data_IF_521721576997
#
_entry.id   IF_521721576997
#
_cell.length_a   1.000
_cell.length_b   1.000
_cell.length_c   1.000
_cell.angle_alpha   90.00
_cell.angle_beta   90.00
_cell.angle_gamma   90.00
#
_symmetry.space_group_name_H-M   'P 1'
#
loop_
_entity.id
_entity.type
_entity.pdbx_description
1 polymer ?
#
# COMPACT_ATOMS: atom_id res chain seq x y z
N UNK A 1 -14.37 9.85 -12.26
CA UNK A 1 -13.54 10.51 -11.90
C UNK A 1 -12.71 9.34 -11.48
N UNK A 2 -11.44 9.47 -11.78
CA UNK A 2 -10.08 8.70 -10.94
C UNK A 2 -10.50 8.61 -9.44
N UNK A 3 -10.67 9.86 -8.83
CA UNK A 3 -11.05 9.63 -7.24
C UNK A 3 -11.63 8.45 -6.97
N UNK A 4 -13.00 8.70 -7.88
CA UNK A 4 -14.01 8.19 -7.51
C UNK A 4 -13.92 6.53 -8.08
N UNK A 5 -12.86 6.17 -8.74
CA UNK A 5 -12.88 4.53 -8.65
C UNK A 5 -12.15 4.19 -8.08
N UNK A 6 -10.89 4.70 -7.44
CA UNK A 6 -10.16 4.66 -6.30
C UNK A 6 -10.75 4.14 -5.33
N UNK A 7 -11.82 5.05 -4.68
CA UNK A 7 -12.44 4.88 -3.39
C UNK A 7 -13.34 3.53 -3.77
N UNK A 8 -14.30 3.09 -4.54
CA UNK A 8 -14.58 2.25 -5.32
C UNK A 8 -13.90 0.44 -4.80
N UNK A 9 -12.71 0.63 -5.56
CA UNK A 9 -11.73 -0.37 -5.61
C UNK A 9 -10.93 -0.72 -4.40
N UNK A 10 -11.01 0.50 -3.53
CA UNK A 10 -10.68 0.24 -1.68
C UNK A 10 -11.43 -0.48 -0.80
N UNK A 11 -13.11 0.60 -1.56
CA UNK A 11 -13.83 -0.17 -0.55
C UNK A 11 -14.10 -1.85 -0.81
N UNK A 12 -13.64 -2.08 -2.18
CA UNK A 12 -13.87 -4.00 -2.67
C UNK A 12 -12.90 -4.41 -1.69
N UNK A 13 -11.94 -4.01 -1.89
CA UNK A 13 -10.88 -4.50 -1.07
C UNK A 13 -10.80 -4.73 0.15
N UNK A 14 -11.48 -4.00 0.85
CA UNK A 14 -11.60 -4.01 2.60
C UNK A 14 -12.59 -4.88 2.85
N UNK A 15 -13.78 -5.31 1.72
CA UNK A 15 -14.66 -5.54 2.07
C UNK A 15 -14.57 -7.48 1.44
N UNK A 16 -13.35 -7.56 0.48
CA UNK A 16 -13.19 -8.55 0.39
C UNK A 16 -12.51 -9.52 1.30
N UNK A 17 -11.35 -9.19 2.28
CA UNK A 17 -10.24 -9.51 2.87
C UNK A 17 -10.93 -10.38 4.00
N UNK A 18 -11.73 -9.63 4.25
CA UNK A 18 -12.56 -10.97 5.97
C UNK A 18 -13.03 -11.97 5.36
N UNK A 19 -13.28 -11.89 3.97
CA UNK A 19 -14.10 -13.65 2.99
C UNK A 19 -13.15 -14.50 3.57
N UNK A 20 -11.83 -14.41 3.68
CA UNK A 20 -10.57 -15.22 3.81
C UNK A 20 -10.33 -15.61 5.30
N UNK A 21 -10.85 -16.39 5.97
CA UNK A 21 -10.62 -16.65 7.49
C UNK A 21 -9.35 -16.17 7.88
N UNK A 22 -8.15 -16.59 6.74
CA UNK A 22 -6.90 -16.18 7.51
C UNK A 22 -6.29 -15.03 7.58
N UNK A 23 -6.77 -14.58 6.47
CA UNK A 23 -6.18 -12.64 5.98
C UNK A 23 -7.10 -11.83 7.12
N UNK A 24 -8.70 -12.32 7.12
CA UNK A 24 -9.42 -11.67 8.50
C UNK A 24 -9.09 -11.34 9.17
N UNK A 25 -8.34 -12.34 10.36
CA UNK A 25 -7.38 -12.12 11.57
C UNK A 25 -5.99 -12.15 11.07
N UNK A 26 -5.11 -11.97 10.05
CA UNK A 26 -3.60 -11.99 9.88
C UNK A 26 -3.32 -10.33 9.61
N UNK A 27 -4.54 -10.36 8.67
CA UNK A 27 -3.97 -9.05 7.95
C UNK A 27 -4.52 -7.32 8.82
N UNK A 28 -3.64 -6.38 9.14
CA UNK A 28 -3.88 -5.00 9.17
C UNK A 28 -3.83 -3.79 8.12
N UNK A 29 -4.46 -3.22 7.71
CA UNK A 29 -4.72 -1.92 6.99
C UNK A 29 -4.66 -0.79 7.41
N UNK A 30 -3.70 0.02 7.02
CA UNK A 30 -3.71 1.52 7.36
C UNK A 30 -3.67 2.37 6.04
N UNK A 31 -4.16 3.31 6.15
CA UNK A 31 -4.24 4.34 4.76
C UNK A 31 -4.10 5.66 5.35
N UNK A 32 -3.30 6.40 4.72
CA UNK A 32 -2.77 7.57 4.83
C UNK A 32 -2.94 8.28 3.11
N UNK A 33 -3.92 9.58 3.15
CA UNK A 33 -4.15 10.01 1.90
C UNK A 33 -2.70 11.45 1.88
N UNK A 34 -2.44 12.26 1.03
CA UNK A 34 -1.79 13.28 0.79
C UNK A 34 -2.32 14.37 -0.46
N UNK A 35 -3.40 15.28 0.00
CA UNK A 35 -4.32 15.74 -0.66
C UNK A 35 -4.09 16.96 -0.22
N UNK A 36 -3.53 17.92 -0.62
CA UNK A 36 -3.49 19.30 -0.15
C UNK A 36 -2.15 18.74 1.69
N UNK A 37 -2.58 18.07 2.23
CA UNK A 37 -2.11 17.70 3.45
C UNK A 37 -2.16 16.48 3.65
N UNK A 38 -1.06 16.09 4.39
CA UNK A 38 -1.28 14.50 5.03
C UNK A 38 -2.05 14.19 5.94
N UNK A 39 -2.98 13.02 5.87
CA UNK A 39 -3.86 12.26 7.35
C UNK A 39 -4.05 11.21 6.95
N UNK A 40 -3.78 10.67 8.32
CA UNK A 40 -4.15 9.08 8.72
C UNK A 40 -5.66 9.17 8.46
N UNK A 41 -6.52 8.18 7.52
CA UNK A 41 -7.69 8.13 7.43
C UNK A 41 -8.18 7.08 7.97
N UNK A 42 -7.00 5.95 7.72
CA UNK A 42 -7.30 4.57 8.88
C UNK A 42 -5.84 4.07 9.10
N UNK A 43 -5.43 4.51 10.85
CA UNK A 43 -5.01 3.58 11.88
C UNK A 43 -5.02 2.26 11.41
N UNK A 44 -3.97 1.52 11.72
CA UNK A 44 -3.87 0.37 11.78
C UNK A 44 -5.27 -0.84 12.22
N UNK A 45 -5.50 -1.43 11.56
CA UNK A 45 -6.83 -1.80 12.30
C UNK A 45 -6.76 -3.73 11.19
N UNK A 46 -7.14 -4.38 12.49
CA UNK A 46 -7.32 -5.71 11.66
C UNK A 46 -8.53 -6.01 10.47
N UNK A 47 -8.06 -6.86 9.61
CA UNK A 47 -9.34 -6.45 8.15
C UNK A 47 -10.44 -6.68 8.97
N UNK A 48 -10.77 -7.67 9.49
CA UNK A 48 -11.94 -8.17 10.27
C UNK A 48 -12.52 -7.13 10.92
N UNK A 49 -12.09 -5.75 11.50
CA UNK A 49 -12.94 -4.98 12.53
C UNK A 49 -13.23 -3.53 11.50
N UNK A 50 -12.35 -3.36 9.98
CA UNK A 50 -12.42 -2.66 9.53
C UNK A 50 -14.31 -2.51 8.94
N UNK A 51 -15.24 -1.53 9.11
CA UNK A 51 -16.19 -1.53 9.20
C UNK A 51 -16.46 -0.70 7.55
N UNK A 52 -15.69 0.59 7.52
CA UNK A 52 -15.84 1.80 6.29
C UNK A 52 -14.70 2.37 6.47
N UNK A 53 -13.96 2.85 5.24
CA UNK A 53 -13.27 3.79 5.26
C UNK A 53 -14.31 4.93 4.59
N UNK A 54 -13.92 6.30 4.78
CA UNK A 54 -14.13 7.46 4.65
C UNK A 54 -13.92 7.92 3.17
N UNK A 55 -14.70 7.89 2.00
CA UNK A 55 -14.68 8.26 0.32
C UNK A 55 -13.53 9.09 0.59
N UNK A 56 -12.28 9.32 -0.34
CA UNK A 56 -11.91 10.46 -0.36
C UNK A 56 -11.33 11.11 -1.43
N UNK A 57 -11.33 12.69 -1.13
CA UNK A 57 -11.36 13.57 -2.32
C UNK A 57 -9.69 14.16 -2.76
N UNK A 58 -9.87 13.92 -4.15
CA UNK A 58 -9.02 14.77 -4.87
C UNK A 58 -8.61 16.30 -4.45
N UNK A 59 -7.63 16.61 -3.81
CA UNK A 59 -7.76 18.16 -3.08
C UNK A 59 -6.09 18.54 -3.39
N UNK A 60 -6.11 20.02 -3.91
CA UNK A 60 -4.86 20.83 -3.47
C UNK A 60 -3.02 19.75 -4.20
N UNK A 61 -2.57 19.91 -3.62
CA UNK A 61 -0.67 19.43 -3.81
C UNK A 61 -0.65 17.91 -3.48
N UNK A 62 0.13 17.42 -3.88
CA UNK A 62 0.41 16.15 -3.11
C UNK A 62 1.76 16.09 -1.99
N UNK A 63 1.78 15.97 -0.97
CA UNK A 63 2.94 16.16 -0.12
C UNK A 63 2.93 14.66 -0.14
N UNK A 64 3.90 13.79 -1.04
CA UNK A 64 3.87 12.47 -0.88
C UNK A 64 5.24 12.17 -0.16
N UNK A 65 5.78 12.81 -0.24
CA UNK A 65 7.31 12.69 0.89
C UNK A 65 7.12 12.75 2.31
N UNK A 66 6.36 13.81 2.56
CA UNK A 66 5.73 13.50 4.26
C UNK A 66 4.76 12.40 4.18
N UNK A 67 4.10 11.90 3.58
CA UNK A 67 2.96 10.87 3.64
C UNK A 67 3.49 9.56 3.38
N UNK A 68 4.90 9.44 3.09
CA UNK A 68 5.60 7.98 2.70
C UNK A 68 6.48 8.06 4.16
N UNK A 69 7.10 9.24 4.68
CA UNK A 69 7.67 9.11 5.91
C UNK A 69 6.36 9.17 7.15
N UNK A 70 5.50 9.38 7.12
CA UNK A 70 4.62 9.21 8.25
C UNK A 70 4.27 7.75 8.42
N UNK A 71 4.06 7.09 6.95
CA UNK A 71 3.62 5.49 6.39
C UNK A 71 5.19 4.65 7.16
N UNK A 72 6.40 4.72 6.95
CA UNK A 72 7.15 4.57 7.35
C UNK A 72 7.39 4.65 8.86
N UNK A 73 7.21 5.96 9.45
CA UNK A 73 7.46 5.24 10.74
C UNK A 73 5.86 4.68 11.63
N UNK A 74 5.07 4.58 10.78
CA UNK A 74 3.71 4.05 11.56
C UNK A 74 3.95 2.00 11.56
N UNK A 75 4.57 2.17 10.41
CA UNK A 75 5.22 0.84 9.94
C UNK A 75 6.13 0.13 11.28
N UNK A 76 7.09 1.09 11.61
CA UNK A 76 8.00 0.68 12.61
C UNK A 76 7.61 0.72 13.88
N UNK A 77 6.50 1.61 14.38
CA UNK A 77 5.82 1.86 15.94
C UNK A 77 4.72 0.54 15.46
N UNK A 78 4.34 0.01 14.77
CA UNK A 78 3.62 -1.41 14.51
C UNK A 78 4.21 -2.55 14.71
N UNK A 79 5.88 -2.46 14.02
CA UNK A 79 6.56 -3.72 14.33
C UNK A 79 7.11 -3.61 15.98
N UNK A 80 7.27 -2.39 16.48
CA UNK A 80 7.85 -2.73 17.57
C UNK A 80 6.74 -2.94 18.64
N UNK A 81 5.35 -2.81 18.46
CA UNK A 81 4.35 -3.01 19.23
C UNK A 81 4.28 -4.62 19.09
N UNK A 82 4.68 -5.22 17.83
CA UNK A 82 4.39 -6.92 17.56
C UNK A 82 5.71 -7.32 18.57
N UNK A 83 6.91 -7.05 18.47
CA UNK A 83 8.39 -7.18 19.29
C UNK A 83 7.46 -7.17 20.67
N UNK A 84 7.76 -6.51 21.21
CA UNK A 84 6.93 -6.15 22.94
C UNK A 84 6.28 -7.39 23.23
N UNK A 85 5.13 -7.57 22.13
CA UNK A 85 4.11 -8.48 22.74
C UNK A 85 4.92 -10.16 21.95
N UNK A 86 5.48 -10.21 21.39
CA UNK A 86 6.50 -11.31 21.24
C UNK A 86 5.87 -11.76 20.16
N UNK A 87 5.36 -11.30 19.19
CA UNK A 87 3.98 -11.50 17.73
C UNK A 87 4.93 -11.95 17.18
N UNK A 88 5.71 -12.50 16.23
CA UNK A 88 5.67 -12.51 14.42
C UNK A 88 5.45 -11.92 13.91
N UNK A 89 5.91 -11.49 12.63
CA UNK A 89 4.92 -10.54 11.67
C UNK A 89 5.50 -10.61 10.68
N UNK A 90 4.56 -10.48 9.34
CA UNK A 90 4.93 -10.67 7.80
C UNK A 90 5.75 -9.60 7.21
N UNK A 91 6.55 -9.55 6.54
CA UNK A 91 7.24 -8.46 6.14
C UNK A 91 6.06 -7.21 5.42
N UNK A 92 6.18 -5.91 6.16
CA UNK A 92 5.19 -5.19 5.76
C UNK A 92 5.10 -4.86 4.14
N UNK A 93 3.82 -3.98 4.01
CA UNK A 93 3.09 -3.58 2.63
C UNK A 93 3.22 -2.13 2.51
N UNK A 94 3.82 -1.54 1.54
CA UNK A 94 3.78 -0.05 1.65
C UNK A 94 3.41 -0.07 0.22
N UNK A 95 1.84 0.19 -0.62
CA UNK A 95 1.67 0.74 -1.56
C UNK A 95 1.12 2.07 -1.87
N UNK A 96 2.25 2.83 -2.99
CA UNK A 96 1.77 3.94 -2.81
C UNK A 96 0.80 4.22 -4.12
N UNK A 97 0.16 5.17 -4.23
CA UNK A 97 -0.55 5.44 -5.56
C UNK A 97 -0.51 6.88 -5.71
N UNK A 98 -0.60 7.19 -6.68
CA UNK A 98 0.12 8.63 -7.40
C UNK A 98 0.24 8.63 -8.50
N UNK A 99 -0.17 10.20 -9.09
CA UNK A 99 -0.15 10.60 -10.28
C UNK A 99 1.83 10.48 -10.80
N UNK A 100 2.60 10.74 -9.63
CA UNK A 100 4.22 10.61 -9.75
C UNK A 100 4.33 12.12 -9.26
N UNK A 101 3.77 13.03 -9.10
CA UNK A 101 3.86 14.98 -9.32
C UNK A 101 3.58 15.02 -7.90
N UNK A 102 4.89 14.73 -6.96
CA UNK A 102 4.89 15.52 -5.84
C UNK A 102 5.24 17.15 -5.56
N UNK A 103 4.61 17.53 -4.75
CA UNK A 103 4.68 18.49 -4.12
C UNK A 103 5.54 19.55 -3.26
N UNK A 104 6.40 18.15 -2.85
CA UNK A 104 7.32 18.48 -1.42
C UNK A 104 8.67 17.84 -1.50
N UNK A 105 8.99 18.22 -0.42
CA UNK A 105 10.60 17.41 -0.60
C UNK A 105 10.77 16.03 -0.70
N UNK A 106 10.36 15.33 -1.19
CA UNK A 106 10.61 13.29 -1.36
C UNK A 106 11.42 13.05 -1.27
N UNK A 107 12.47 13.47 -1.76
CA UNK A 107 14.17 12.65 -2.16
C UNK A 107 14.63 11.72 -0.69
N UNK A 108 14.47 12.59 0.34
CA UNK A 108 14.86 11.50 1.35
C UNK A 108 13.98 10.76 1.58
N UNK A 109 12.66 10.46 1.51
CA UNK A 109 11.41 9.61 1.90
C UNK A 109 11.60 8.45 1.12
N UNK A 110 11.95 8.88 -0.29
CA UNK A 110 12.33 7.82 -1.58
C UNK A 110 13.30 7.44 -0.95
N UNK A 111 14.69 7.82 -0.55
CA UNK A 111 15.37 6.79 -0.03
C UNK A 111 15.53 5.80 0.86
N UNK A 112 15.10 6.50 1.76
CA UNK A 112 14.62 5.41 3.24
C UNK A 112 13.64 4.81 2.77
N UNK A 113 12.98 4.45 1.76
CA UNK A 113 11.67 3.53 1.69
C UNK A 113 12.46 2.66 0.34
N UNK A 114 12.87 2.82 -0.91
CA UNK A 114 14.05 1.91 -1.27
C UNK A 114 15.41 1.25 -0.75
N UNK A 115 15.76 1.62 0.56
CA UNK A 115 16.55 1.15 1.44
C UNK A 115 15.75 0.16 2.13
N UNK A 116 14.86 0.06 2.58
CA UNK A 116 14.21 -0.90 3.45
C UNK A 116 13.53 -1.63 2.34
N UNK A 117 13.15 -1.15 1.21
CA UNK A 117 12.70 -2.08 0.48
C UNK A 117 13.82 -3.31 -0.09
N UNK A 118 15.19 -2.78 -0.48
CA UNK A 118 16.31 -3.59 -0.59
C UNK A 118 16.98 -4.84 0.24
N UNK A 119 16.42 -4.04 1.36
CA UNK A 119 17.03 -4.68 2.85
C UNK A 119 15.84 -6.33 3.25
N UNK A 120 15.05 -5.89 2.90
CA UNK A 120 13.86 -7.18 2.85
C UNK A 120 13.02 -6.58 4.34
N UNK A 121 13.12 -5.23 4.42
CA UNK A 121 12.70 -4.62 5.71
C UNK A 121 10.78 -4.13 5.15
N UNK A 122 10.93 -4.40 4.17
CA UNK A 122 9.36 -3.31 3.26
C UNK A 122 9.25 -3.76 1.95
N UNK A 123 8.22 -4.49 1.47
CA UNK A 123 7.55 -4.54 0.11
C UNK A 123 6.89 -3.48 0.31
N UNK A 124 7.48 -2.48 -1.23
CA UNK A 124 7.29 -1.10 -1.45
C UNK A 124 6.81 -1.22 -2.66
N UNK A 125 5.46 -0.79 -2.98
CA UNK A 125 4.94 -1.19 -4.38
C UNK A 125 4.31 0.07 -5.02
N UNK A 126 5.05 0.79 -5.64
CA UNK A 126 5.04 2.54 -6.47
C UNK A 126 3.95 1.94 -7.68
N UNK A 127 2.14 2.46 -7.20
CA UNK A 127 1.26 2.44 -8.86
C UNK A 127 1.18 3.69 -9.38
N UNK A 128 1.58 4.05 -10.50
CA UNK A 128 1.58 5.08 -11.54
C UNK A 128 -0.17 5.28 -12.02
N UNK A 129 -0.72 6.27 -11.70
CA UNK A 129 -1.85 6.50 -12.62
C UNK A 129 -1.97 7.88 -13.25
N UNK A 130 -2.47 7.80 -14.42
CA UNK A 130 -2.94 8.81 -15.18
C UNK A 130 -1.65 9.66 -15.65
N UNK A 131 -0.68 8.74 -16.39
CA UNK A 131 -0.09 9.45 -16.89
C UNK A 131 1.33 9.64 -15.77
N UNK A 132 1.54 9.17 -14.92
CA UNK A 132 2.26 9.56 -13.85
C UNK A 132 3.63 9.10 -14.34
N UNK A 133 4.75 9.95 -13.37
CA UNK A 133 6.37 10.09 -13.69
C UNK A 133 6.58 8.69 -12.46
N UNK A 134 6.77 7.76 -13.78
CA UNK A 134 7.09 6.17 -13.05
C UNK A 134 8.63 6.48 -12.71
N UNK A 135 9.66 7.51 -13.07
CA UNK A 135 10.96 7.44 -12.61
C UNK A 135 10.90 8.10 -11.34
N UNK A 136 9.76 8.50 -11.03
CA UNK A 136 10.01 9.16 -9.89
C UNK A 136 9.66 8.27 -8.79
N UNK A 137 8.71 7.55 -9.35
CA UNK A 137 7.84 6.74 -8.12
C UNK A 137 8.44 5.46 -8.14
N UNK A 138 9.29 5.10 -9.08
CA UNK A 138 10.40 3.81 -8.60
C UNK A 138 11.67 3.86 -8.03
N UNK A 139 12.01 5.28 -7.66
CA UNK A 139 12.68 5.76 -6.65
C UNK A 139 12.34 5.62 -5.07
N UNK A 140 11.17 4.73 -4.83
CA UNK A 140 10.90 4.86 -3.67
C UNK A 140 10.51 3.34 -3.25
N UNK A 141 11.33 1.92 -4.18
CA UNK A 141 11.07 1.21 -4.02
C UNK A 141 12.19 0.71 -4.87
N UNK A 142 12.91 -0.56 -4.23
CA UNK A 142 14.05 -1.26 -5.34
C UNK A 142 13.32 -2.04 -6.54
N UNK A 143 12.17 -2.33 -6.55
CA UNK A 143 11.59 -2.64 -7.92
C UNK A 143 11.17 -1.59 -8.23
N UNK A 144 11.06 -1.69 -9.72
CA UNK A 144 10.42 -0.40 -10.96
C UNK A 144 8.75 -0.27 -9.96
N UNK A 145 8.13 1.14 -10.47
CA UNK A 145 6.90 1.90 -10.22
C UNK A 145 6.15 1.00 -12.11
N UNK A 146 5.00 0.60 -11.19
CA UNK A 146 4.02 -0.45 -12.49
C UNK A 146 3.07 0.85 -12.49
N UNK A 147 2.86 1.21 -13.81
CA UNK A 147 1.41 2.24 -14.58
C UNK A 147 0.52 1.15 -13.97
N UNK A 148 -1.10 2.01 -13.89
CA UNK A 148 -2.04 1.09 -13.83
C UNK A 148 -2.82 1.45 -14.93
N UNK A 149 -3.08 0.08 -15.76
CA UNK A 149 -4.05 0.51 -17.11
C UNK A 149 -5.68 0.81 -16.62
N UNK A 150 -5.21 2.10 -17.79
CA UNK A 150 -6.34 2.65 -17.72
C UNK A 150 -6.62 3.45 -16.16
N UNK A 151 -8.20 3.15 -15.73
CA UNK A 151 -8.53 3.17 -14.57
C UNK A 151 -9.11 2.03 -13.18
N UNK A 152 -8.33 0.83 -13.87
CA UNK A 152 -8.30 -0.89 -13.46
C UNK A 152 -8.04 -0.41 -11.73
N UNK A 153 -8.34 0.07 -10.89
CA UNK A 153 -8.25 0.32 -9.31
C UNK A 153 -8.88 -1.00 -8.58
N UNK A 154 -10.50 -1.35 -9.55
CA UNK A 154 -10.29 -2.61 -8.89
C UNK A 154 -10.37 -3.94 -9.05
N UNK A 155 -9.60 -4.05 -10.47
CA UNK A 155 -8.63 -5.16 -10.52
C UNK A 155 -6.96 -5.21 -9.77
N UNK A 156 -6.80 -3.76 -9.56
CA UNK A 156 -5.25 -3.79 -9.01
C UNK A 156 -6.10 -4.20 -7.84
N UNK A 157 -6.85 -3.87 -6.95
CA UNK A 157 -7.01 -3.99 -5.20
C UNK A 157 -7.84 -5.93 -5.36
N UNK A 158 -8.41 -6.22 -6.42
CA UNK A 158 -8.67 -7.66 -6.26
C UNK A 158 -6.93 -8.79 -6.67
N UNK A 159 -6.23 -8.11 -6.87
CA UNK A 159 -5.30 -9.08 -7.41
C UNK A 159 -4.38 -8.33 -5.36
N UNK A 160 -4.53 -7.32 -4.75
CA UNK A 160 -3.92 -7.10 -3.75
C UNK A 160 -4.24 -8.35 -2.77
N UNK A 161 -5.84 -8.26 -2.85
CA UNK A 161 -6.79 -9.24 -1.78
C UNK A 161 -5.92 -10.77 -2.02
N UNK A 162 -6.10 -10.89 -3.24
CA UNK A 162 -5.32 -12.31 -3.65
C UNK A 162 -3.84 -12.53 -3.16
N UNK A 163 -3.36 -11.86 -3.26
CA UNK A 163 -1.78 -11.45 -2.77
C UNK A 163 -1.73 -11.67 -1.32
N UNK A 164 -2.74 -10.95 -0.45
CA UNK A 164 -2.61 -10.94 0.92
C UNK A 164 -2.82 -12.09 1.17
N UNK A 165 -4.04 -12.95 0.92
CA UNK A 165 -4.40 -14.20 1.02
C UNK A 165 -3.53 -15.47 1.03
N UNK A 166 -2.62 -14.99 -0.38
CA UNK A 166 -1.46 -16.10 -0.11
C UNK A 166 -0.19 -15.78 1.27
N UNK A 167 0.02 -14.41 1.08
CA UNK A 167 1.25 -13.87 2.28
C UNK A 167 0.32 -14.39 3.97
N UNK A 168 -0.67 -14.67 3.81
CA UNK A 168 -1.29 -14.81 5.57
C UNK A 168 -1.13 -16.37 5.62
N UNK A 169 -1.80 -16.79 4.30
CA UNK A 169 -1.69 -18.69 4.44
C UNK A 169 0.12 -19.22 4.46
N UNK A 170 1.02 -18.23 4.54
CA UNK A 170 2.37 -19.11 3.83
C UNK A 170 2.48 -19.80 5.31
N UNK A 171 3.54 -20.87 5.73
CA UNK A 171 3.79 -21.53 6.57
C UNK A 171 4.81 -21.10 7.73
N UNK A 172 5.26 -20.02 7.51
CA UNK A 172 5.96 -18.67 8.46
C UNK A 172 6.20 -16.95 7.45
N UNK A 173 6.51 -15.77 8.57
CA UNK A 173 6.56 -14.83 8.21
C UNK A 173 7.85 -14.31 6.95
N UNK A 174 8.74 -15.44 6.82
CA UNK A 174 9.95 -15.08 5.97
C UNK A 174 9.61 -16.22 5.16
N UNK A 175 8.93 -17.14 4.45
CA UNK A 175 8.57 -17.65 3.45
C UNK A 175 8.70 -17.28 2.44
N UNK A 176 8.93 -17.44 1.36
CA UNK A 176 8.51 -16.39 -0.50
C UNK A 176 7.42 -17.22 -0.40
N UNK A 177 6.81 -15.98 -1.42
CA UNK A 177 5.44 -16.43 -1.37
C UNK A 177 5.03 -15.70 -2.95
N UNK A 178 4.44 -16.43 -3.94
CA UNK A 178 4.36 -16.53 -5.05
C UNK A 178 2.96 -15.75 -5.31
N UNK A 179 3.20 -14.42 -5.63
CA UNK A 179 1.85 -13.47 -5.93
C UNK A 179 1.54 -13.81 -7.21
N UNK A 180 -0.29 -13.26 -7.05
CA UNK A 180 -0.84 -13.60 -8.74
C UNK A 180 -0.06 -12.22 -9.56
N UNK A 181 -0.37 -13.00 -10.59
CA UNK A 181 -0.03 -11.83 -11.73
C UNK A 181 -0.80 -11.03 -12.00
N UNK A 182 -0.01 -9.86 -12.58
CA UNK A 182 -0.31 -8.35 -12.80
C UNK A 182 -0.54 -7.84 -14.04
N UNK A 183 -1.06 -8.88 -14.58
CA UNK A 183 -1.50 -8.16 -16.09
C UNK A 183 -3.06 -7.91 -16.25
N UNK A 184 -3.66 -8.39 -15.05
CA UNK A 184 -5.05 -7.66 -14.67
C UNK A 184 -5.80 -6.23 -14.62
N UNK A 185 -4.41 -5.80 -14.23
CA UNK A 185 -4.33 -4.10 -14.32
C UNK A 185 -3.19 -3.57 -14.56
N UNK A 186 -2.13 -3.81 -14.50
CA UNK A 186 -1.02 -3.37 -15.42
C UNK A 186 -0.60 -3.97 -16.55
N UNK A 187 -0.22 -3.35 -17.30
CA UNK A 187 0.74 -3.64 -18.69
C UNK A 187 1.82 -3.10 -18.73
N UNK A 188 3.04 -3.95 -19.13
CA UNK A 188 4.24 -3.76 -19.21
C UNK A 188 4.36 -3.47 -20.59
#
# INVERSE_FOLDING_TARGET
APIDQLNIGLQNFIQSLPKDEVAACSVEVGVITAGGHVTEQLPFTTAMNIDQVQAFQATGGTPLGEAVSLALQKLEERKQTYRNAGVAYYQPWLVIISDGAPTDVWEHAAIQAQQMSTNRKLVCLPIGVSGADLSILGRFSAKAAKPLDGLKFNEFFEWLSASMSRVSASASASAAVQLAPTDSWSVI
#
